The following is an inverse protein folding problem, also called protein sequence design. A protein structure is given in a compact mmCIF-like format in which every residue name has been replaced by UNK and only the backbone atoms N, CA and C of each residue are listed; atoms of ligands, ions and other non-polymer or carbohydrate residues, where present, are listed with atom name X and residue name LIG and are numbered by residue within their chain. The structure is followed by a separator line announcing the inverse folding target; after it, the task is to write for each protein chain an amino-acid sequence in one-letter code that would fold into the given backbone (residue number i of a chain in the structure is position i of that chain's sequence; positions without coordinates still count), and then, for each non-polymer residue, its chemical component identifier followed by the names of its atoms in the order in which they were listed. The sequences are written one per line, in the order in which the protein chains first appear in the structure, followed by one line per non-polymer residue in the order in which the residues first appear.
data_IF_525164415989
#
_entry.id   IF_525164415989
#
_cell.length_a   1.000
_cell.length_b   1.000
_cell.length_c   1.000
_cell.angle_alpha   90.00
_cell.angle_beta   90.00
_cell.angle_gamma   90.00
#
_symmetry.space_group_name_H-M   'P 1'
#
loop_
_entity.id
_entity.type
_entity.pdbx_description
1 polymer ?
#
# COMPACT_ATOMS: atom_id res chain seq x y z
N UNK A 1 -10.58 -59.57 -16.77
CA UNK A 1 -10.39 -58.94 -17.78
C UNK A 1 -11.06 -58.08 -18.15
N UNK A 2 -10.91 -56.47 -18.00
CA UNK A 2 -9.77 -56.07 -17.37
C UNK A 2 -10.57 -54.91 -17.02
N UNK A 3 -10.42 -54.16 -15.95
CA UNK A 3 -10.65 -52.65 -15.83
C UNK A 3 -10.87 -51.80 -17.01
N UNK A 4 -12.30 -51.21 -16.66
CA UNK A 4 -12.43 -49.43 -17.38
C UNK A 4 -11.93 -48.87 -17.14
N UNK A 5 -10.88 -48.00 -17.92
CA UNK A 5 -10.36 -47.12 -17.60
C UNK A 5 -10.85 -45.62 -18.01
N UNK A 6 -10.90 -45.11 -16.53
CA UNK A 6 -11.48 -43.73 -16.45
C UNK A 6 -10.27 -43.18 -16.78
N UNK A 7 -10.77 -41.75 -17.75
CA UNK A 7 -9.91 -40.79 -17.61
C UNK A 7 -10.43 -39.61 -17.73
N UNK A 8 -11.06 -39.41 -16.68
CA UNK A 8 -11.84 -38.28 -16.12
C UNK A 8 -10.58 -36.64 -16.40
N UNK A 9 -10.56 -35.94 -17.44
CA UNK A 9 -9.42 -35.33 -17.81
C UNK A 9 -10.04 -34.00 -16.74
N UNK A 10 -9.20 -33.96 -15.96
CA UNK A 10 -8.61 -33.25 -14.73
C UNK A 10 -9.05 -31.46 -15.86
N UNK A 11 -9.48 -30.55 -15.74
CA UNK A 11 -9.39 -29.46 -15.61
C UNK A 11 -9.85 -28.62 -14.16
N UNK A 12 -8.62 -28.78 -13.63
CA UNK A 12 -8.26 -27.96 -11.97
C UNK A 12 -7.60 -27.02 -12.50
N UNK A 13 -8.04 -25.67 -13.11
CA UNK A 13 -7.40 -24.49 -12.73
C UNK A 13 -7.43 -24.13 -11.70
N UNK A 14 -6.21 -24.34 -10.74
CA UNK A 14 -5.85 -23.68 -9.63
C UNK A 14 -5.01 -22.69 -10.12
N UNK A 15 -5.75 -21.80 -10.55
CA UNK A 15 -5.00 -20.22 -10.19
C UNK A 15 -4.78 -19.62 -8.75
N UNK A 16 -3.62 -20.58 -8.06
CA UNK A 16 -2.87 -19.85 -7.41
C UNK A 16 -1.29 -19.06 -8.12
N UNK A 17 -1.75 -17.99 -8.19
CA UNK A 17 -0.21 -17.10 -8.57
C UNK A 17 -0.59 -16.21 -7.07
N UNK A 18 -0.46 -17.01 -6.06
CA UNK A 18 0.12 -16.10 -5.27
C UNK A 18 1.76 -15.68 -5.12
N UNK A 19 1.99 -14.93 -6.02
CA UNK A 19 3.36 -15.06 -6.79
C UNK A 19 3.86 -13.98 -5.58
N UNK A 20 4.81 -14.06 -4.52
CA UNK A 20 6.13 -14.03 -4.31
C UNK A 20 5.95 -12.61 -3.27
N UNK A 21 5.79 -13.59 -2.73
CA UNK A 21 6.27 -13.00 -1.03
C UNK A 21 7.97 -12.81 -1.29
N UNK A 22 8.17 -11.35 -1.89
CA UNK A 22 9.12 -10.99 -1.68
C UNK A 22 9.72 -10.86 -0.78
N UNK A 23 11.07 -11.15 -0.68
CA UNK A 23 12.09 -10.20 0.17
C UNK A 23 12.26 -9.01 0.25
N UNK A 24 11.32 -8.43 0.15
CA UNK A 24 11.33 -6.67 0.40
C UNK A 24 11.43 -6.24 1.60
N UNK A 25 12.03 -4.43 1.78
CA UNK A 25 12.35 -3.92 3.00
C UNK A 25 10.68 -3.98 3.28
N UNK A 26 10.44 -4.34 5.06
CA UNK A 26 9.31 -4.00 5.63
C UNK A 26 9.45 -2.97 5.80
N UNK A 27 8.49 -1.75 5.41
CA UNK A 27 8.02 -0.94 5.52
C UNK A 27 7.49 -1.05 6.89
N UNK A 28 7.82 -0.05 7.75
CA UNK A 28 7.59 0.24 9.48
C UNK A 28 6.37 0.83 9.47
N UNK A 29 5.26 0.05 9.20
CA UNK A 29 3.97 1.13 10.04
C UNK A 29 3.43 1.21 10.97
N UNK A 30 4.06 1.16 12.22
CA UNK A 30 4.14 1.15 13.54
C UNK A 30 3.67 2.44 13.83
N UNK A 31 4.49 3.33 13.16
CA UNK A 31 4.12 5.08 13.41
C UNK A 31 2.64 5.43 12.71
N UNK A 32 2.27 5.02 11.66
CA UNK A 32 1.24 5.18 11.00
C UNK A 32 0.20 4.81 11.74
N UNK A 33 0.00 3.36 12.22
CA UNK A 33 -1.08 2.92 12.59
C UNK A 33 -1.50 3.19 14.68
N UNK A 34 -0.03 3.74 15.25
CA UNK A 34 -0.09 4.72 16.43
C UNK A 34 -0.62 5.97 16.04
N UNK A 35 -0.28 6.52 15.36
CA UNK A 35 -0.67 8.43 15.07
C UNK A 35 -2.19 8.56 14.68
N UNK A 36 -3.05 7.41 14.06
CA UNK A 36 -4.25 7.45 14.08
C UNK A 36 -5.26 6.49 14.83
N UNK A 37 -4.50 5.80 16.08
CA UNK A 37 -5.33 5.46 17.02
C UNK A 37 -6.51 6.13 17.90
N UNK A 38 -6.26 7.64 17.92
CA UNK A 38 -7.22 8.12 18.61
C UNK A 38 -7.72 8.93 17.75
N UNK A 39 -7.92 8.66 16.03
CA UNK A 39 -8.50 9.62 15.11
C UNK A 39 -9.67 9.23 14.50
N UNK A 40 -10.56 10.97 14.55
CA UNK A 40 -11.85 10.16 14.34
C UNK A 40 -12.25 8.30 13.72
N UNK A 41 -13.28 8.19 13.45
CA UNK A 41 -13.51 7.09 13.03
C UNK A 41 -13.03 6.84 11.23
N UNK A 42 -13.18 7.71 10.51
CA UNK A 42 -13.70 7.92 9.19
C UNK A 42 -11.73 7.87 8.90
N UNK A 43 -11.18 8.77 9.73
CA UNK A 43 -9.55 8.66 9.03
C UNK A 43 -9.03 7.55 9.97
N UNK A 44 -9.15 6.91 11.13
CA UNK A 44 -8.81 6.01 11.13
C UNK A 44 -8.81 4.41 10.42
N UNK A 45 -10.03 4.51 9.91
CA UNK A 45 -10.81 3.40 8.73
C UNK A 45 -9.49 3.27 8.04
N UNK A 46 -9.47 4.61 7.58
CA UNK A 46 -8.67 4.36 6.03
C UNK A 46 -7.35 4.82 6.41
N UNK A 47 -6.58 5.07 7.01
CA UNK A 47 -5.04 4.98 7.79
C UNK A 47 -5.20 3.10 8.01
N UNK A 48 -5.70 2.36 8.43
CA UNK A 48 -5.46 0.72 9.02
C UNK A 48 -5.99 0.03 7.45
N UNK A 49 -6.59 0.78 6.68
CA UNK A 49 -6.21 0.05 5.52
C UNK A 49 -5.32 0.26 4.60
N UNK A 50 -4.64 1.62 5.11
CA UNK A 50 -3.58 1.78 4.11
C UNK A 50 -2.50 1.17 4.76
N UNK A 51 -2.41 1.18 6.22
CA UNK A 51 -1.52 0.20 6.49
C UNK A 51 -1.76 -1.45 6.10
N UNK A 52 -2.80 -2.37 5.65
CA UNK A 52 -2.87 -3.16 4.94
C UNK A 52 -2.32 -3.29 3.68
N UNK A 53 -2.97 -2.28 2.92
CA UNK A 53 -2.22 -2.25 1.47
C UNK A 53 -1.10 -2.21 1.58
N UNK A 54 -0.23 -1.41 2.28
CA UNK A 54 1.39 -1.40 2.32
C UNK A 54 1.96 -2.60 2.77
N UNK A 55 1.68 -3.20 4.00
CA UNK A 55 2.18 -4.63 3.88
C UNK A 55 1.62 -6.13 2.63
N UNK A 56 0.54 -5.69 1.95
CA UNK A 56 0.73 -6.90 0.62
C UNK A 56 1.29 -6.09 -0.13
N UNK A 57 2.28 -4.99 -0.48
CA UNK A 57 2.53 -4.42 -1.68
C UNK A 57 2.08 -3.92 -2.46
N UNK A 58 0.25 -3.25 -2.06
CA UNK A 58 -0.66 -2.71 -2.83
C UNK A 58 -0.31 -0.91 -2.91
N UNK A 59 0.57 -0.20 -3.18
CA UNK A 59 0.88 0.84 -3.54
C UNK A 59 -0.25 1.62 -3.66
N UNK A 60 -0.81 1.10 -4.87
CA UNK A 60 -1.99 2.29 -5.55
C UNK A 60 -2.86 2.31 -4.85
N UNK A 61 -3.18 1.58 -3.63
CA UNK A 61 -4.58 1.02 -3.07
C UNK A 61 -3.98 2.13 -1.42
N UNK A 62 -2.51 2.36 -1.15
CA UNK A 62 -2.01 2.32 0.19
C UNK A 62 -2.47 4.22 -0.46
N UNK A 63 -2.05 4.66 -1.49
CA UNK A 63 -1.46 6.12 -2.00
C UNK A 63 -3.12 6.54 -2.15
N UNK A 64 -3.85 5.98 -2.60
CA UNK A 64 -5.32 6.33 -2.59
C UNK A 64 -6.19 6.63 -1.60
N UNK A 65 -5.90 5.84 0.15
CA UNK A 65 -6.20 5.88 1.40
C UNK A 65 -5.67 6.92 1.93
N UNK A 66 -4.21 7.13 2.05
CA UNK A 66 -4.03 7.91 2.38
C UNK A 66 -3.83 9.77 2.03
N UNK A 67 -4.07 9.33 0.53
CA UNK A 67 -4.67 10.90 0.06
C UNK A 67 -6.19 11.08 0.16
N UNK A 68 -6.78 10.31 1.07
CA UNK A 68 -8.21 10.80 1.36
C UNK A 68 -8.20 11.33 2.93
N UNK A 69 -7.02 10.50 3.69
CA UNK A 69 -6.57 11.13 4.94
C UNK A 69 -5.82 12.32 5.05
N UNK A 70 -4.73 12.98 4.30
CA UNK A 70 -4.59 14.12 3.74
C UNK A 70 -5.75 14.77 3.65
N UNK A 71 -6.68 14.40 2.81
CA UNK A 71 -7.66 15.58 1.86
C UNK A 71 -8.66 15.85 3.31
N UNK A 72 -8.97 14.57 4.35
CA UNK A 72 -9.94 15.01 5.57
C UNK A 72 -9.35 16.08 6.46
N UNK A 73 -8.36 16.65 6.05
CA UNK A 73 -7.36 18.10 7.05
C UNK A 73 -7.64 17.70 8.40
N UNK A 74 -7.07 18.69 8.96
CA UNK A 74 -6.88 18.72 10.74
C UNK A 74 -5.76 17.56 11.05
N UNK A 75 -4.81 17.60 10.34
CA UNK A 75 -3.65 16.14 10.87
C UNK A 75 -3.08 17.14 11.92
N UNK A 76 -2.69 16.20 12.60
CA UNK A 76 -1.94 16.61 13.71
C UNK A 76 -0.30 16.13 12.61
N UNK A 77 0.51 16.91 13.61
CA UNK A 77 2.61 16.99 13.11
C UNK A 77 2.45 14.93 13.75
N UNK A 78 2.11 14.24 14.76
CA UNK A 78 2.73 12.74 14.76
C UNK A 78 1.38 12.38 13.67
N UNK A 79 0.50 12.57 13.05
CA UNK A 79 -0.06 11.85 12.02
C UNK A 79 0.78 12.23 10.56
N UNK A 80 1.08 13.52 10.88
CA UNK A 80 1.55 13.79 9.39
C UNK A 80 3.18 13.30 9.04
N UNK A 81 4.19 13.27 10.42
CA UNK A 81 5.08 12.35 10.50
C UNK A 81 4.45 10.67 10.35
N UNK A 82 3.95 10.10 10.82
CA UNK A 82 3.46 8.62 10.70
C UNK A 82 2.85 8.55 9.15
N UNK A 83 2.33 9.70 8.56
CA UNK A 83 2.15 9.34 6.97
C UNK A 83 3.86 9.57 6.04
N UNK A 84 4.37 10.55 6.82
CA UNK A 84 5.22 10.73 5.64
C UNK A 84 6.42 9.87 6.26
N UNK A 85 6.85 9.17 7.28
CA UNK A 85 7.58 7.81 7.27
C UNK A 85 6.98 6.38 6.44
N UNK A 86 6.02 6.52 6.38
CA UNK A 86 4.85 5.38 5.43
C UNK A 86 5.58 5.96 4.27
N UNK A 87 5.30 6.87 3.40
CA UNK A 87 5.25 7.28 2.11
C UNK A 87 7.34 6.84 1.52
N UNK A 88 7.59 7.17 2.27
CA UNK A 88 9.09 7.39 2.64
C UNK A 88 9.69 5.96 2.83
N UNK A 89 9.39 4.82 3.24
CA UNK A 89 9.05 3.99 3.40
C UNK A 89 8.69 3.03 1.64
N UNK A 90 7.82 3.47 1.32
CA UNK A 90 7.04 2.97 0.05
C UNK A 90 7.45 3.33 -0.93
N UNK A 91 8.27 4.89 -1.01
CA UNK A 91 9.65 5.21 -2.10
C UNK A 91 10.70 4.50 -1.95
N UNK A 92 11.26 4.07 -1.36
CA UNK A 92 12.56 2.74 -1.01
C UNK A 92 12.20 1.66 -1.63
N UNK A 93 11.05 1.11 -1.40
CA UNK A 93 10.57 0.06 -1.71
C UNK A 93 10.42 0.36 -3.27
N UNK A 94 9.89 0.73 -3.99
CA UNK A 94 9.20 1.76 -5.07
C UNK A 94 11.04 1.47 -5.71
N UNK A 95 11.84 2.05 -5.23
CA UNK A 95 13.27 2.71 -6.14
C UNK A 95 13.67 1.37 -6.28
N UNK A 96 13.55 0.43 -5.12
CA UNK A 96 14.23 -0.86 -5.39
C UNK A 96 14.18 -1.91 -6.47
N UNK A 97 12.74 -1.81 -6.61
CA UNK A 97 11.67 -2.52 -7.51
C UNK A 97 11.16 -2.20 -8.57
N UNK A 98 11.38 -1.52 -9.05
CA UNK A 98 11.19 -0.48 -10.19
C UNK A 98 10.56 -0.88 -11.92
N UNK A 99 10.16 -2.69 -11.70
CA UNK A 99 9.80 -3.56 -12.42
C UNK A 99 8.32 -4.08 -11.85
N UNK A 100 8.27 -3.56 -10.61
CA UNK A 100 6.81 -3.62 -9.89
C UNK A 100 5.69 -2.51 -9.87
N UNK A 101 6.77 -1.53 -9.89
CA UNK A 101 5.83 -0.60 -9.64
C UNK A 101 6.45 0.41 -10.61
N UNK A 102 5.23 1.56 -10.97
CA UNK A 102 4.66 2.01 -12.55
C UNK A 102 5.36 3.56 -11.71
N UNK A 103 5.75 4.26 -12.49
CA UNK A 103 6.52 5.67 -12.86
C UNK A 103 5.65 6.90 -12.17
N UNK A 104 4.03 6.17 -11.84
CA UNK A 104 2.97 6.97 -11.53
C UNK A 104 2.62 6.61 -9.85
N UNK A 105 3.17 5.23 -9.75
CA UNK A 105 3.33 5.34 -8.28
C UNK A 105 4.34 5.83 -7.73
N UNK A 106 5.41 6.14 -8.30
CA UNK A 106 6.79 6.94 -7.63
C UNK A 106 5.88 8.60 -7.47
N UNK A 107 5.34 8.94 -8.73
CA UNK A 107 5.15 10.89 -8.91
C UNK A 107 4.04 10.63 -7.84
N UNK A 108 3.27 9.61 -7.90
CA UNK A 108 1.70 9.92 -6.39
C UNK A 108 2.66 9.72 -5.18
N UNK A 109 3.49 9.18 -4.67
CA UNK A 109 4.13 9.14 -3.62
C UNK A 109 4.81 10.64 -2.93
N UNK A 110 5.55 10.82 -3.90
CA UNK A 110 6.08 12.14 -3.99
C UNK A 110 5.35 13.06 -3.81
N UNK A 111 3.88 13.43 -5.52
CA UNK A 111 3.06 14.20 -4.77
C UNK A 111 2.40 14.62 -2.99
N UNK A 112 2.12 12.99 -2.88
CA UNK A 112 1.81 13.21 -1.71
C UNK A 112 2.22 13.52 0.09
N UNK A 113 3.71 13.13 -0.32
CA UNK A 113 4.61 13.60 0.38
C UNK A 113 4.53 15.18 0.80
N UNK A 114 4.57 15.69 -0.94
CA UNK A 114 4.47 17.50 -0.93
C UNK A 114 3.39 17.70 0.14
N UNK A 115 2.34 17.13 -0.41
CA UNK A 115 0.94 17.34 0.72
C UNK A 115 1.34 17.19 2.10
N UNK A 116 1.47 16.54 2.34
CA UNK A 116 1.92 16.06 3.66
C UNK A 116 2.67 17.25 4.46
N UNK A 117 4.02 17.61 3.93
CA UNK A 117 4.56 18.69 4.07
C UNK A 117 3.70 20.16 4.27
N UNK A 118 3.10 20.15 3.53
CA UNK A 118 2.15 21.44 3.06
C UNK A 118 2.66 22.40 2.24
N UNK A 119 3.23 21.18 1.25
CA UNK A 119 3.36 22.16 -0.85
C UNK A 119 2.57 21.43 -1.17
N UNK A 120 2.50 22.31 -2.68
CA UNK A 120 1.49 21.80 -3.65
C UNK A 120 2.50 20.53 -4.36
N UNK A 121 0.98 19.60 -5.25
CA UNK A 121 1.52 18.75 -5.69
C UNK A 121 2.56 18.69 -6.99
N UNK A 122 3.58 18.37 -7.30
CA UNK A 122 4.12 18.22 -8.95
C UNK A 122 3.48 17.34 -9.97
N UNK A 123 2.87 17.00 -9.73
CA UNK A 123 1.48 16.60 -11.16
C UNK A 123 0.43 17.40 -10.51
N UNK A 124 0.16 17.71 -11.98
CA UNK A 124 -1.01 18.78 -11.98
C UNK A 124 -2.42 17.78 -12.73
#
# INVERSE_FOLDING_TARGET
MKQFSSIIAAALVLSWLAIGCGTGIKIDTNKLEQSFQSAPPAAKTDANKAVAAIKSGDFSAAIALLKNVINTGGLTEEQKDGIGTALAGMQMVAAKDQSKYSLEVYTSLSDLMGLVEGKQPVSK
#
